data_IF_733932155421
#
_entry.id   IF_733932155421
#
_cell.length_a   1.000
_cell.length_b   1.000
_cell.length_c   1.000
_cell.angle_alpha   90.00
_cell.angle_beta   90.00
_cell.angle_gamma   90.00
#
_symmetry.space_group_name_H-M   'P 1'
#
loop_
_entity.id
_entity.type
_entity.pdbx_description
1 polymer ?
#
# COMPACT_ATOMS: atom_id res chain seq x y z
N UNK A 1 -16.78 -15.16 8.90
CA UNK A 1 -15.64 -15.14 10.02
C UNK A 1 -15.97 -14.61 10.76
N UNK A 2 -15.70 -13.96 12.06
CA UNK A 2 -15.47 -12.94 13.08
C UNK A 2 -14.02 -13.20 13.46
N UNK A 3 -13.27 -11.73 13.01
CA UNK A 3 -12.24 -11.10 12.93
C UNK A 3 -12.05 -10.94 14.61
N UNK A 4 -10.89 -11.41 15.20
CA UNK A 4 -10.65 -10.93 16.62
C UNK A 4 -9.68 -9.79 16.56
N UNK A 5 -10.41 -8.10 16.61
CA UNK A 5 -9.48 -7.19 16.59
C UNK A 5 -9.09 -6.70 18.21
N UNK A 6 -8.88 -7.03 18.86
CA UNK A 6 -9.18 -7.07 20.42
C UNK A 6 -7.58 -7.84 21.15
N UNK A 7 -7.10 -8.79 20.24
CA UNK A 7 -5.94 -9.37 20.06
C UNK A 7 -4.95 -8.44 20.05
N UNK A 8 -4.24 -8.34 21.34
CA UNK A 8 -2.71 -7.94 21.18
C UNK A 8 -1.48 -8.22 20.84
N UNK A 9 -1.34 -7.98 19.23
CA UNK A 9 0.10 -8.69 18.98
C UNK A 9 1.36 -7.83 19.38
N UNK A 10 2.30 -8.27 19.71
CA UNK A 10 3.68 -7.78 19.84
C UNK A 10 4.21 -8.00 18.51
N UNK A 11 4.78 -6.70 18.08
CA UNK A 11 5.56 -6.24 17.23
C UNK A 11 6.90 -6.03 17.43
N UNK A 12 7.59 -5.90 18.23
CA UNK A 12 8.80 -5.61 18.66
C UNK A 12 9.74 -7.02 18.85
N UNK A 13 10.83 -6.26 17.86
CA UNK A 13 11.93 -7.47 17.57
C UNK A 13 11.52 -8.13 16.39
N UNK A 14 10.82 -8.03 15.47
CA UNK A 14 10.25 -8.34 14.25
C UNK A 14 10.43 -8.02 13.05
N UNK A 15 11.67 -6.63 13.39
CA UNK A 15 12.00 -5.56 12.60
C UNK A 15 10.59 -4.54 11.67
N UNK A 16 9.63 -4.68 12.85
CA UNK A 16 8.70 -3.38 12.67
C UNK A 16 9.17 -2.41 12.02
N UNK A 17 9.08 -1.60 11.32
CA UNK A 17 9.64 -0.30 11.36
C UNK A 17 8.68 0.63 11.74
N UNK A 18 7.51 0.42 12.41
CA UNK A 18 6.75 1.25 12.92
C UNK A 18 7.21 1.04 14.79
N UNK A 19 7.57 -0.18 15.14
CA UNK A 19 7.68 -0.86 16.47
C UNK A 19 9.37 -0.58 17.13
N UNK A 20 10.04 -1.06 16.28
CA UNK A 20 11.41 -1.11 16.72
C UNK A 20 12.58 0.20 16.35
N UNK A 21 11.96 1.19 15.80
CA UNK A 21 12.65 2.35 15.59
C UNK A 21 12.55 3.39 16.73
N UNK A 22 11.09 2.81 17.76
CA UNK A 22 11.19 3.65 18.86
C UNK A 22 11.10 2.75 20.28
N UNK A 23 12.89 3.26 21.10
CA UNK A 23 13.26 2.24 22.04
C UNK A 23 13.17 2.76 23.33
N UNK A 24 12.26 3.84 23.22
CA UNK A 24 11.78 4.19 24.68
C UNK A 24 10.61 3.31 25.38
N UNK A 25 10.71 2.80 26.20
CA UNK A 25 9.45 1.49 26.68
C UNK A 25 8.29 2.82 27.25
N UNK A 26 6.87 1.94 27.06
CA UNK A 26 5.85 2.45 27.55
C UNK A 26 5.56 3.45 25.83
N UNK A 27 5.86 4.03 25.13
CA UNK A 27 5.89 4.76 24.07
C UNK A 27 4.84 3.88 23.52
N UNK A 28 3.77 4.38 22.82
CA UNK A 28 2.81 3.95 21.68
C UNK A 28 3.33 4.78 20.23
N UNK A 29 3.76 3.87 19.16
CA UNK A 29 3.89 4.88 18.48
C UNK A 29 2.65 4.53 16.96
N UNK A 30 2.27 6.04 16.99
CA UNK A 30 1.61 6.67 16.29
C UNK A 30 1.41 7.13 14.29
N UNK A 31 3.11 7.73 14.20
CA UNK A 31 3.23 7.98 13.20
C UNK A 31 3.58 7.50 11.84
N UNK A 32 3.15 5.90 11.59
CA UNK A 32 2.95 5.63 10.50
C UNK A 32 1.48 4.47 10.27
N UNK A 33 1.37 4.92 9.48
CA UNK A 33 -0.61 4.21 8.70
C UNK A 33 -0.58 2.14 9.01
N UNK A 34 0.55 1.49 9.70
CA UNK A 34 0.40 0.24 9.22
C UNK A 34 -0.56 -0.38 10.47
N UNK A 35 -1.51 -1.11 10.26
CA UNK A 35 -2.20 -1.50 11.57
C UNK A 35 -1.31 -2.63 12.27
N UNK A 36 -1.72 -3.20 13.76
CA UNK A 36 -1.12 -3.74 14.31
C UNK A 36 -2.48 -5.08 14.28
N UNK A 37 -3.65 -4.83 13.23
CA UNK A 37 -4.18 -6.42 13.61
C UNK A 37 -3.68 -7.50 12.59
N UNK A 38 -4.45 -8.42 12.94
CA UNK A 38 -3.60 -9.53 11.66
C UNK A 38 -4.64 -9.31 10.85
N UNK A 39 -3.84 -9.86 10.06
CA UNK A 39 -4.27 -9.96 8.26
C UNK A 39 -5.45 -11.01 8.42
N UNK A 40 -6.25 -11.46 7.07
CA UNK A 40 -7.45 -11.90 6.94
C UNK A 40 -6.73 -13.19 6.97
N UNK A 41 -7.60 -14.23 7.53
CA UNK A 41 -6.89 -15.89 7.01
C UNK A 41 -7.34 -16.24 5.17
N UNK A 42 -8.13 -15.69 4.72
CA UNK A 42 -7.77 -15.64 3.04
C UNK A 42 -6.99 -15.59 2.91
N UNK A 43 -6.55 -14.18 3.26
CA UNK A 43 -4.98 -13.55 2.47
C UNK A 43 -3.70 -14.27 2.70
N UNK A 44 -3.66 -14.86 4.02
CA UNK A 44 -2.58 -15.90 4.84
C UNK A 44 -2.79 -17.04 4.17
N UNK A 45 -3.96 -17.65 3.80
CA UNK A 45 -3.89 -18.96 2.94
C UNK A 45 -3.75 -18.88 1.95
N UNK A 46 -3.63 -17.78 1.16
CA UNK A 46 -3.46 -17.41 -0.02
C UNK A 46 -1.99 -17.61 -0.61
N UNK A 47 -1.42 -16.41 0.12
CA UNK A 47 0.06 -16.32 0.33
C UNK A 47 1.02 -17.74 0.61
N UNK A 48 0.36 -18.58 1.95
CA UNK A 48 0.74 -19.62 2.06
C UNK A 48 1.12 -20.65 1.22
N UNK A 49 -0.05 -20.78 0.55
CA UNK A 49 -0.05 -21.57 -0.98
C UNK A 49 0.81 -21.49 -2.16
N UNK A 50 0.75 -19.84 -1.94
CA UNK A 50 1.97 -19.68 -3.45
C UNK A 50 3.31 -19.80 -2.97
N UNK A 51 3.86 -19.85 -1.39
CA UNK A 51 5.03 -19.83 -0.62
C UNK A 51 5.01 -21.64 -1.05
N UNK A 52 4.28 -22.42 -0.61
CA UNK A 52 4.15 -23.98 -0.87
C UNK A 52 4.35 -24.40 -1.99
N UNK A 53 3.88 -23.42 -3.44
CA UNK A 53 4.58 -23.96 -4.05
C UNK A 53 6.09 -23.82 -5.17
N UNK A 54 6.67 -23.03 -4.16
CA UNK A 54 8.06 -22.98 -4.03
C UNK A 54 9.07 -22.46 -5.08
N UNK A 55 8.16 -21.90 -6.72
CA UNK A 55 8.67 -21.30 -8.17
C UNK A 55 8.12 -19.92 -7.91
N UNK A 56 9.00 -19.00 -8.00
CA UNK A 56 9.15 -17.34 -7.81
C UNK A 56 9.82 -17.21 -9.16
N UNK A 57 8.98 -16.83 -10.31
CA UNK A 57 9.57 -16.55 -11.79
C UNK A 57 8.38 -15.23 -12.10
N UNK A 58 8.87 -14.75 -13.36
CA UNK A 58 7.26 -13.75 -13.63
C UNK A 58 6.59 -13.93 -13.97
N UNK A 59 5.61 -13.74 -13.27
CA UNK A 59 3.76 -13.61 -13.02
C UNK A 59 3.43 -12.72 -13.84
N UNK A 60 2.23 -13.28 -14.60
CA UNK A 60 1.33 -12.85 -15.52
C UNK A 60 0.09 -12.72 -13.94
N UNK A 61 -0.46 -11.21 -14.80
CA UNK A 61 -1.48 -10.73 -14.45
C UNK A 61 -2.85 -11.18 -14.28
N UNK A 62 -3.59 -11.92 -13.65
CA UNK A 62 -4.80 -12.77 -13.54
C UNK A 62 -5.92 -11.61 -14.39
N UNK A 63 -6.92 -11.99 -14.95
CA UNK A 63 -8.18 -11.14 -15.27
C UNK A 63 -8.89 -11.54 -13.69
N UNK A 64 -8.36 -12.14 -13.05
CA UNK A 64 -9.45 -12.37 -11.23
C UNK A 64 -8.55 -10.96 -10.50
N UNK A 65 -7.65 -10.53 -10.70
CA UNK A 65 -6.88 -9.65 -10.30
C UNK A 65 -7.79 -8.24 -10.51
N UNK A 66 -7.98 -7.65 -11.99
CA UNK A 66 -8.72 -6.91 -12.49
C UNK A 66 -9.64 -6.47 -12.15
N UNK A 67 -10.94 -8.11 -12.11
CA UNK A 67 -12.19 -8.19 -11.81
C UNK A 67 -12.07 -7.97 -10.35
N UNK A 68 -11.69 -8.20 -9.87
CA UNK A 68 -11.48 -7.57 -8.29
C UNK A 68 -11.73 -6.20 -7.96
N UNK A 69 -11.02 -5.99 -8.67
CA UNK A 69 -10.63 -4.42 -8.12
C UNK A 69 -12.10 -3.48 -8.85
N UNK A 70 -12.07 -3.50 -10.85
CA UNK A 70 -13.50 -3.12 -10.83
C UNK A 70 -14.55 -3.68 -9.83
N UNK A 71 -14.64 -4.57 -9.95
CA UNK A 71 -16.04 -5.22 -8.67
C UNK A 71 -15.80 -4.29 -7.32
N UNK A 72 -14.78 -3.92 -6.51
CA UNK A 72 -14.35 -3.46 -5.86
C UNK A 72 -14.57 -1.52 -6.17
N UNK A 73 -14.50 -1.22 -7.04
CA UNK A 73 -14.71 0.47 -7.12
C UNK A 73 -16.19 0.44 -7.56
N UNK A 74 -16.98 -0.48 -8.29
CA UNK A 74 -18.37 0.05 -8.56
C UNK A 74 -18.99 -0.36 -7.32
N UNK A 75 -18.84 -1.41 -6.48
CA UNK A 75 -19.83 -1.71 -5.28
C UNK A 75 -19.72 -0.82 -4.36
N UNK A 76 -18.17 -0.30 -3.93
CA UNK A 76 -18.06 0.74 -2.74
C UNK A 76 -17.76 2.14 -3.01
N UNK A 77 -17.74 2.45 -4.42
CA UNK A 77 -17.37 3.86 -5.48
C UNK A 77 -18.48 4.30 -6.30
N UNK A 78 -19.53 3.03 -6.75
CA UNK A 78 -20.37 3.59 -7.76
C UNK A 78 -19.75 3.77 -8.92
N UNK A 79 -18.70 3.83 -9.25
CA UNK A 79 -16.97 4.21 -9.88
C UNK A 79 -17.31 2.99 -11.16
N UNK A 80 -17.84 2.77 -12.37
CA UNK A 80 -17.45 1.44 -13.05
C UNK A 80 -16.37 1.74 -14.05
N UNK A 81 -15.40 1.32 -13.84
CA UNK A 81 -13.99 1.68 -14.35
C UNK A 81 -13.90 0.39 -15.24
N UNK A 82 -12.92 0.61 -16.00
CA UNK A 82 -12.64 -0.26 -17.53
C UNK A 82 -11.19 -1.03 -17.37
N UNK A 83 -10.59 -2.00 -17.36
CA UNK A 83 -9.92 -2.83 -17.41
C UNK A 83 -8.58 -2.28 -17.69
N UNK A 84 -8.62 -1.60 -19.03
CA UNK A 84 -7.31 -1.11 -20.13
C UNK A 84 -7.56 0.32 -19.16
N UNK A 85 -7.99 0.64 -18.02
CA UNK A 85 -7.60 2.62 -17.34
C UNK A 85 -6.78 1.44 -16.29
N UNK A 86 -6.42 0.45 -15.96
CA UNK A 86 -5.65 0.28 -14.66
C UNK A 86 -4.13 -0.64 -14.84
N UNK A 87 -3.48 0.81 -14.64
CA UNK A 87 -2.18 0.30 -14.25
C UNK A 87 -1.00 -0.25 -12.83
N UNK A 88 -0.51 -1.38 -13.03
CA UNK A 88 -0.01 -1.29 -11.38
C UNK A 88 1.19 -1.13 -11.88
N UNK A 89 1.81 -0.51 -10.60
CA UNK A 89 2.96 -0.26 -10.54
C UNK A 89 3.55 -0.92 -9.05
N UNK A 90 4.65 -1.15 -8.98
CA UNK A 90 5.48 -1.78 -7.51
C UNK A 90 5.08 -0.41 -6.04
N UNK A 91 4.22 0.47 -6.75
CA UNK A 91 3.88 0.93 -4.89
C UNK A 91 3.58 2.65 -5.17
N UNK A 92 3.06 3.33 -4.32
CA UNK A 92 2.90 4.82 -4.55
C UNK A 92 3.67 6.04 -5.12
N UNK A 93 4.77 5.45 -4.93
CA UNK A 93 5.98 6.79 -5.07
C UNK A 93 5.81 6.66 -6.30
N UNK A 94 6.70 5.17 -6.58
CA UNK A 94 7.00 4.74 -8.30
C UNK A 94 5.48 5.73 -9.41
N UNK A 95 4.13 5.01 -8.50
CA UNK A 95 3.44 5.54 -9.87
C UNK A 95 3.24 7.36 -9.72
N UNK A 96 3.67 7.68 -8.56
CA UNK A 96 3.92 9.42 -8.52
C UNK A 96 5.01 10.01 -9.41
N UNK A 97 5.87 9.02 -9.18
CA UNK A 97 6.75 9.65 -10.35
C UNK A 97 6.40 9.24 -11.95
N UNK A 98 5.80 8.55 -11.72
CA UNK A 98 5.68 8.07 -13.36
C UNK A 98 4.54 8.95 -13.79
N UNK A 99 3.99 9.31 -13.11
CA UNK A 99 2.58 10.04 -13.76
C UNK A 99 3.42 11.35 -13.67
N UNK A 100 4.20 11.96 -13.30
CA UNK A 100 4.94 13.26 -12.97
C UNK A 100 5.41 13.88 -14.18
N UNK A 101 6.21 12.58 -14.80
CA UNK A 101 7.43 12.47 -15.73
C UNK A 101 6.28 12.13 -17.18
N UNK A 102 5.31 12.20 -17.06
CA UNK A 102 4.29 11.67 -18.28
C UNK A 102 3.69 12.96 -18.42
N UNK A 103 3.66 13.55 -17.76
CA UNK A 103 2.45 15.13 -17.80
C UNK A 103 3.38 16.41 -17.67
N UNK A 104 4.02 16.03 -16.69
CA UNK A 104 5.15 17.17 -16.41
C UNK A 104 6.27 17.41 -17.43
N UNK A 105 6.34 18.80 -17.96
CA UNK A 105 7.50 19.25 -18.61
C UNK A 105 8.55 19.70 -17.88
N UNK A 106 10.05 19.27 -18.14
CA UNK A 106 11.34 20.22 -17.21
C UNK A 106 10.69 21.50 -16.81
N UNK A 107 10.80 21.75 -15.33
CA UNK A 107 10.74 23.53 -15.14
C UNK A 107 9.23 23.67 -14.46
N UNK A 108 8.54 22.46 -14.75
CA UNK A 108 7.14 23.17 -14.03
C UNK A 108 7.16 22.75 -12.92
N UNK A 109 7.81 22.11 -12.06
CA UNK A 109 7.66 21.78 -10.67
C UNK A 109 7.96 22.68 -9.81
N UNK A 110 7.93 24.03 -9.89
CA UNK A 110 8.33 25.55 -9.44
C UNK A 110 6.82 26.26 -9.59
N UNK A 111 6.19 25.74 -10.06
CA UNK A 111 5.33 26.98 -10.57
C UNK A 111 4.06 26.63 -9.18
N UNK A 112 3.63 25.79 -8.46
CA UNK A 112 2.95 25.66 -7.05
C UNK A 112 3.89 25.84 -5.89
N UNK A 113 3.59 27.07 -5.10
CA UNK A 113 4.23 27.07 -3.92
C UNK A 113 4.03 26.42 -3.00
N UNK A 114 4.97 26.16 -2.38
CA UNK A 114 4.93 25.00 -1.21
C UNK A 114 4.57 25.70 -0.13
N UNK A 115 4.14 25.46 1.24
CA UNK A 115 4.31 26.11 2.26
C UNK A 115 5.64 25.58 2.66
N UNK A 116 6.91 25.07 2.19
CA UNK A 116 8.20 25.07 2.68
C UNK A 116 9.14 26.03 1.92
N UNK A 117 8.40 26.89 0.79
CA UNK A 117 9.09 28.21 0.35
C UNK A 117 8.88 29.50 1.06
N UNK A 118 8.07 29.65 1.71
CA UNK A 118 7.67 30.55 2.81
C UNK A 118 8.64 30.53 3.79
N UNK A 119 9.49 29.50 4.35
CA UNK A 119 10.61 29.91 5.65
C UNK A 119 11.92 29.58 4.95
N UNK A 120 11.87 30.19 3.34
CA UNK A 120 13.70 30.32 3.07
C UNK A 120 13.72 31.79 3.22
N UNK A 121 13.31 32.54 3.84
CA UNK A 121 13.21 34.12 3.06
C UNK A 121 14.35 34.34 4.76
#
# INVERSE_FOLDING_TARGET
MKYNFDEIIDRRGTNSYKWDLVKEEGVIPMWVADMDFQTAPCIIEALQKRVAHGIFGYTLVSDSYYEAIISWFSRRHQWNIQKDWILYTSGVVPAISCCLKAICMPCLLYTSPSPRDRTRS
#
